data_IF_886911757542
#
_entry.id   IF_886911757542
#
_cell.length_a   1.000
_cell.length_b   1.000
_cell.length_c   1.000
_cell.angle_alpha   90.00
_cell.angle_beta   90.00
_cell.angle_gamma   90.00
#
_symmetry.space_group_name_H-M   'P 1'
#
loop_
_entity.id
_entity.type
_entity.pdbx_description
1 polymer ?
#
# COMPACT_ATOMS: atom_id res chain seq x y z
N UNK A 1 -7.01 -7.25 17.34
CA UNK A 1 -6.56 -6.42 17.77
C UNK A 1 -7.31 -5.40 18.78
N UNK A 2 -6.60 -4.89 19.69
CA UNK A 2 -7.64 -3.55 20.27
C UNK A 2 -7.70 -2.36 19.63
N UNK A 3 -8.97 -1.42 19.71
CA UNK A 3 -8.95 -0.64 18.64
C UNK A 3 -9.87 0.70 19.37
N UNK A 4 -9.08 1.88 19.06
CA UNK A 4 -9.17 3.14 19.87
C UNK A 4 -9.06 4.25 18.64
N UNK A 5 -10.72 4.83 18.91
CA UNK A 5 -10.71 6.00 17.74
C UNK A 5 -10.17 7.02 18.47
N UNK A 6 -9.19 8.17 17.71
CA UNK A 6 -8.58 8.99 18.42
C UNK A 6 -9.11 10.26 18.02
N UNK A 7 -10.01 10.22 16.80
CA UNK A 7 -10.49 11.65 16.24
C UNK A 7 -10.34 11.77 14.45
N UNK A 8 -10.66 12.99 14.09
CA UNK A 8 -10.85 12.95 12.79
C UNK A 8 -9.92 13.88 12.50
N UNK A 9 -9.57 14.22 11.27
CA UNK A 9 -8.45 15.56 10.91
C UNK A 9 -8.39 15.36 9.13
N UNK A 10 -8.12 16.51 9.17
CA UNK A 10 -7.18 16.94 7.61
C UNK A 10 -5.48 16.17 7.40
N UNK A 11 -5.31 15.97 6.46
CA UNK A 11 -4.17 15.51 5.89
C UNK A 11 -3.93 15.42 4.44
N UNK A 12 -2.87 15.44 3.94
CA UNK A 12 -2.69 14.89 2.72
C UNK A 12 -2.47 13.96 2.38
N UNK A 13 -2.99 13.25 0.69
CA UNK A 13 -3.19 11.67 0.79
C UNK A 13 -3.07 11.92 -0.99
N UNK A 14 -2.74 10.27 -1.55
CA UNK A 14 -3.20 10.48 -3.53
C UNK A 14 -3.93 9.35 -3.23
N UNK A 15 -5.18 9.88 -3.62
CA UNK A 15 -6.03 9.00 -4.46
C UNK A 15 -6.54 8.58 -5.86
N UNK A 16 -6.16 10.07 -6.59
CA UNK A 16 -6.21 10.01 -8.02
C UNK A 16 -4.56 10.04 -8.64
N UNK A 17 -3.94 9.06 -8.01
CA UNK A 17 -2.30 9.18 -8.91
C UNK A 17 -2.41 9.17 -10.45
N UNK A 18 -1.66 10.00 -11.28
CA UNK A 18 -1.56 9.99 -12.57
C UNK A 18 -0.39 8.88 -13.55
N UNK A 19 0.53 9.02 -12.78
CA UNK A 19 1.64 8.04 -12.87
C UNK A 19 1.68 6.86 -12.56
N UNK A 20 1.35 5.72 -13.88
CA UNK A 20 1.15 4.56 -13.55
C UNK A 20 2.24 3.40 -14.83
N UNK A 21 3.46 2.87 -14.24
CA UNK A 21 4.08 2.81 -13.27
C UNK A 21 4.48 4.26 -12.75
N UNK A 22 4.81 3.91 -11.30
CA UNK A 22 5.29 5.20 -10.49
C UNK A 22 6.01 6.20 -10.77
N UNK A 23 6.12 7.27 -10.94
CA UNK A 23 7.09 8.40 -11.01
C UNK A 23 7.45 8.91 -9.48
N UNK A 24 8.80 8.79 -9.51
CA UNK A 24 9.06 9.55 -8.08
C UNK A 24 9.83 10.67 -8.59
N UNK A 25 10.06 11.76 -7.44
CA UNK A 25 10.23 13.23 -7.31
C UNK A 25 11.68 13.33 -7.48
N UNK A 26 12.11 14.67 -8.20
CA UNK A 26 13.24 14.51 -8.94
C UNK A 26 14.22 15.27 -7.53
N UNK A 27 13.51 15.83 -6.41
CA UNK A 27 14.26 16.55 -5.79
C UNK A 27 14.15 16.12 -4.07
N UNK A 28 13.06 14.85 -4.13
CA UNK A 28 12.22 14.51 -2.91
C UNK A 28 12.55 13.08 -3.31
N UNK A 29 13.75 12.16 -3.44
CA UNK A 29 13.87 10.94 -4.01
C UNK A 29 12.79 9.73 -3.42
N UNK A 30 12.35 10.14 -2.43
CA UNK A 30 11.18 8.87 -1.60
C UNK A 30 10.16 9.58 -1.90
N UNK A 31 9.46 10.79 -2.30
CA UNK A 31 8.35 11.47 -2.16
C UNK A 31 7.90 10.46 -3.87
N UNK A 32 6.39 10.76 -4.12
CA UNK A 32 5.75 10.73 -5.04
C UNK A 32 5.60 11.93 -6.29
N UNK A 33 5.75 11.82 -7.44
CA UNK A 33 5.70 12.67 -8.68
C UNK A 33 3.85 12.97 -8.79
N UNK A 34 3.15 12.97 -7.65
CA UNK A 34 1.84 12.95 -7.88
C UNK A 34 1.24 14.11 -7.15
N UNK A 35 -0.17 14.43 -7.75
CA UNK A 35 -1.68 14.74 -6.82
C UNK A 35 -1.77 14.67 -5.72
N UNK A 36 -1.32 15.25 -4.93
CA UNK A 36 -0.93 15.41 -3.37
C UNK A 36 -2.42 16.07 -3.23
N UNK A 37 -3.29 15.77 -2.35
CA UNK A 37 -4.63 16.22 -2.12
C UNK A 37 -5.09 16.28 -0.83
N UNK A 38 -6.13 17.49 -0.59
CA UNK A 38 -6.39 17.22 0.95
C UNK A 38 -7.43 16.05 1.42
N UNK A 39 -7.32 15.33 2.34
CA UNK A 39 -8.03 13.84 2.55
C UNK A 39 -8.57 14.20 4.07
N UNK A 40 -9.96 13.86 4.60
CA UNK A 40 -10.18 14.38 5.91
C UNK A 40 -10.89 12.62 6.18
N UNK A 41 -10.05 12.18 7.45
CA UNK A 41 -9.62 10.78 7.86
C UNK A 41 -10.44 10.42 9.08
N UNK A 42 -10.45 9.64 9.32
CA UNK A 42 -10.57 8.93 10.84
C UNK A 42 -8.94 8.51 11.52
N UNK A 43 -8.59 8.74 12.46
CA UNK A 43 -7.48 8.40 13.07
C UNK A 43 -8.41 6.87 13.73
N UNK A 44 -7.22 5.77 13.92
CA UNK A 44 -7.54 4.67 14.61
C UNK A 44 -6.49 4.27 15.15
N UNK A 45 -6.28 4.22 15.83
CA UNK A 45 -5.23 2.99 17.09
C UNK A 45 -5.02 1.60 17.22
N UNK A 46 -4.98 0.86 16.43
CA UNK A 46 -4.48 -0.61 16.95
C UNK A 46 -3.17 -0.64 17.55
N UNK A 47 -4.13 -1.69 18.73
CA UNK A 47 -2.73 -2.89 19.19
C UNK A 47 -3.10 -4.45 18.65
N UNK A 48 -1.92 -4.90 18.45
CA UNK A 48 -2.19 -6.20 18.29
C UNK A 48 -2.12 -7.16 19.34
N UNK A 49 -3.18 -7.86 19.68
CA UNK A 49 -3.28 -9.44 21.02
C UNK A 49 -2.34 -9.98 20.64
N UNK A 50 -1.64 -9.90 19.37
CA UNK A 50 -0.38 -11.44 19.41
C UNK A 50 0.90 -10.80 20.27
N UNK A 51 0.97 -11.37 20.96
CA UNK A 51 2.21 -11.06 21.85
C UNK A 51 3.85 -10.59 21.18
N UNK A 52 3.87 -12.04 19.93
CA UNK A 52 4.58 -11.93 18.96
C UNK A 52 4.84 -10.81 17.69
N UNK A 53 4.05 -10.28 17.67
CA UNK A 53 3.85 -9.37 16.55
C UNK A 53 4.86 -8.06 16.88
N UNK A 54 5.22 -7.54 15.50
CA UNK A 54 6.68 -6.58 15.58
C UNK A 54 6.15 -5.27 16.41
N UNK A 55 5.18 -4.85 16.14
CA UNK A 55 5.07 -3.05 16.01
C UNK A 55 4.55 -3.32 17.68
N UNK A 56 4.78 -2.00 18.15
CA UNK A 56 3.74 -1.77 19.53
C UNK A 56 2.29 -1.42 19.14
N UNK A 57 1.96 -0.75 18.53
CA UNK A 57 1.05 0.44 17.96
C UNK A 57 1.35 0.40 16.32
N UNK A 58 -0.36 0.44 15.67
CA UNK A 58 -0.39 1.26 14.77
C UNK A 58 -1.64 2.39 14.77
N UNK A 59 -0.83 3.59 14.22
CA UNK A 59 -2.40 4.76 13.76
C UNK A 59 -2.77 4.48 12.11
N UNK A 60 -3.60 3.99 12.01
CA UNK A 60 -4.00 3.41 10.72
C UNK A 60 -5.28 5.25 10.16
N UNK A 61 -5.15 6.20 9.33
CA UNK A 61 -5.73 7.35 8.43
C UNK A 61 -6.53 6.60 7.70
N UNK A 62 -7.86 6.36 7.97
CA UNK A 62 -8.50 5.79 7.01
C UNK A 62 -9.45 6.96 6.51
N UNK A 63 -9.28 7.01 4.78
CA UNK A 63 -9.89 7.92 4.57
C UNK A 63 -11.46 7.91 4.54
N UNK A 64 -12.28 8.98 4.59
CA UNK A 64 -13.76 8.90 4.65
C UNK A 64 -14.56 8.87 3.49
N UNK A 65 -14.11 9.01 2.27
CA UNK A 65 -14.87 8.59 1.22
C UNK A 65 -14.98 7.68 0.69
N UNK A 66 -13.27 6.87 0.38
CA UNK A 66 -12.75 5.66 -0.29
C UNK A 66 -12.93 4.47 0.96
N UNK A 67 -12.69 4.50 2.05
CA UNK A 67 -12.13 3.78 3.52
C UNK A 67 -10.42 3.21 3.16
N UNK A 68 -10.01 3.99 2.41
CA UNK A 68 -8.79 3.73 1.74
C UNK A 68 -7.59 4.15 3.37
N UNK A 69 -6.18 3.56 2.96
CA UNK A 69 -5.55 4.01 4.39
C UNK A 69 -4.19 5.08 3.56
N UNK A 70 -4.21 6.30 3.38
CA UNK A 70 -3.39 6.81 2.64
C UNK A 70 -2.13 6.97 3.43
N UNK A 71 -1.81 6.79 5.22
CA UNK A 71 -1.14 6.50 5.68
C UNK A 71 -1.08 6.00 6.89
N UNK A 72 0.03 5.13 7.65
CA UNK A 72 -0.04 4.57 8.80
C UNK A 72 1.14 4.90 9.70
N UNK A 73 0.91 5.50 10.73
CA UNK A 73 2.05 5.63 11.38
C UNK A 73 2.39 4.04 12.44
N UNK A 74 3.44 3.82 12.44
CA UNK A 74 4.02 2.56 13.08
C UNK A 74 4.90 2.80 14.52
N UNK A 75 4.47 2.63 15.52
CA UNK A 75 5.07 2.48 16.46
C UNK A 75 6.17 0.94 16.92
N UNK A 76 7.24 1.35 17.50
CA UNK A 76 7.56 0.23 18.18
C UNK A 76 6.99 -0.10 19.16
N UNK A 77 8.12 -0.87 20.47
CA UNK A 77 7.25 -1.76 21.67
C UNK A 77 7.67 -0.41 22.83
N UNK A 78 8.72 0.65 22.60
CA UNK A 78 9.39 1.40 23.61
C UNK A 78 7.89 2.82 23.49
N UNK A 79 6.75 2.12 22.22
CA UNK A 79 6.14 3.85 22.18
C UNK A 79 6.66 4.86 21.11
N UNK A 80 7.84 4.39 20.44
CA UNK A 80 8.44 5.77 20.27
C UNK A 80 7.85 5.70 18.31
N UNK A 81 7.49 6.45 17.62
CA UNK A 81 7.65 6.81 16.39
C UNK A 81 8.52 5.51 15.42
N UNK A 82 8.32 4.70 14.73
CA UNK A 82 9.48 4.22 14.36
C UNK A 82 9.31 4.63 12.85
N UNK A 83 7.89 4.04 12.08
CA UNK A 83 7.91 4.13 10.55
C UNK A 83 6.65 4.63 10.21
N UNK A 84 6.49 5.72 8.94
CA UNK A 84 5.29 5.99 8.52
C UNK A 84 5.39 5.76 7.10
N UNK A 85 4.13 4.49 7.03
CA UNK A 85 3.84 3.96 5.55
C UNK A 85 2.50 4.61 5.01
N UNK A 86 3.30 5.21 3.69
CA UNK A 86 2.40 6.49 2.48
C UNK A 86 2.10 5.09 1.29
N UNK A 87 0.98 5.27 0.86
CA UNK A 87 0.31 4.25 -0.23
C UNK A 87 -0.24 5.94 -1.36
N UNK A 88 0.48 5.35 -2.59
CA UNK A 88 0.39 6.40 -3.87
C UNK A 88 -1.00 5.09 -4.47
N UNK A 89 -1.74 5.83 -4.78
CA UNK A 89 -3.12 5.00 -5.48
C UNK A 89 -4.11 5.94 -6.00
N UNK A 90 -4.50 5.52 -7.00
CA UNK A 90 -5.63 5.80 -8.24
C UNK A 90 -6.75 4.25 -7.69
N UNK A 91 -8.00 5.21 -8.32
CA UNK A 91 -9.23 4.39 -8.54
C UNK A 91 -9.46 4.82 -9.81
N UNK A 92 -9.71 3.27 -10.51
CA UNK A 92 -9.13 2.79 -12.25
C UNK A 92 -10.44 1.59 -12.90
N UNK A 93 -10.64 1.71 -13.81
CA UNK A 93 -11.22 0.03 -14.00
C UNK A 93 -9.82 -0.85 -14.91
N UNK A 94 -8.86 -0.40 -15.18
CA UNK A 94 -7.45 -0.40 -15.76
C UNK A 94 -6.37 -0.12 -15.12
N UNK A 95 -5.20 -1.00 -14.91
CA UNK A 95 -4.03 -0.89 -14.23
C UNK A 95 -3.50 0.99 -14.94
N UNK A 96 -3.63 0.79 -15.74
CA UNK A 96 -3.20 1.60 -16.93
C UNK A 96 -3.06 1.62 -18.73
N UNK A 97 -3.35 2.78 -18.92
CA UNK A 97 -3.53 2.98 -20.80
C UNK A 97 -2.53 2.58 -21.38
N UNK A 98 -3.44 1.18 -21.63
CA UNK A 98 -2.36 0.02 -22.73
C UNK A 98 -2.03 -0.99 -21.96
N UNK A 99 -1.62 -1.07 -20.73
CA UNK A 99 -2.12 -2.40 -20.23
C UNK A 99 -2.62 -3.67 -20.87
N UNK A 100 -1.81 -4.68 -21.08
CA UNK A 100 -2.37 -5.65 -21.89
C UNK A 100 -3.46 -6.60 -20.91
N UNK A 101 -4.70 -6.60 -20.67
CA UNK A 101 -5.69 -7.91 -20.66
C UNK A 101 -6.83 -7.88 -19.43
N UNK A 102 -6.81 -6.88 -18.85
CA UNK A 102 -7.97 -6.83 -17.80
C UNK A 102 -8.48 -5.45 -17.68
N UNK A 103 -9.68 -5.30 -17.57
CA UNK A 103 -10.62 -4.13 -17.62
C UNK A 103 -11.95 -4.59 -16.96
N UNK A 104 -12.20 -4.25 -15.02
CA UNK A 104 -12.66 -4.10 -14.68
C UNK A 104 -14.32 -3.56 -14.13
N UNK A 105 -15.20 -4.18 -14.34
CA UNK A 105 -16.95 -3.48 -14.20
C UNK A 105 -16.55 -2.70 -13.24
N UNK A 106 -16.18 -2.38 -12.07
CA UNK A 106 -15.79 -1.11 -10.56
C UNK A 106 -14.58 -0.36 -11.04
N UNK A 107 -15.18 0.58 -10.67
CA UNK A 107 -13.48 1.16 -10.59
C UNK A 107 -12.40 0.43 -9.15
N UNK A 108 -11.21 0.05 -9.31
CA UNK A 108 -10.71 -0.57 -7.63
C UNK A 108 -9.08 0.17 -7.69
N UNK A 109 -9.16 -0.07 -6.53
CA UNK A 109 -7.68 0.69 -6.03
C UNK A 109 -6.53 0.54 -6.95
N UNK A 110 -5.54 1.19 -7.47
CA UNK A 110 -4.44 0.67 -8.01
C UNK A 110 -2.87 1.30 -7.51
N UNK A 111 -2.50 0.64 -6.60
CA UNK A 111 -1.09 1.39 -6.23
C UNK A 111 0.01 1.20 -7.04
N UNK A 112 0.51 2.44 -7.88
CA UNK A 112 1.84 2.66 -8.41
C UNK A 112 3.10 2.38 -7.25
N UNK A 113 2.90 2.50 -6.51
CA UNK A 113 4.35 2.53 -5.35
C UNK A 113 3.61 2.55 -3.46
N UNK A 114 4.69 1.93 -2.77
CA UNK A 114 4.84 2.80 -1.84
C UNK A 114 5.77 2.91 -0.87
N UNK A 115 6.00 3.42 0.09
CA UNK A 115 7.04 3.87 0.58
C UNK A 115 6.68 3.90 2.13
N UNK A 116 7.93 3.24 2.65
CA UNK A 116 7.86 3.54 4.16
C UNK A 116 9.01 4.08 4.68
N UNK A 117 8.98 4.93 5.36
CA UNK A 117 9.95 6.08 6.21
C UNK A 117 10.28 5.66 7.49
N UNK A 118 11.70 5.08 7.88
CA UNK A 118 11.99 5.15 9.21
C UNK A 118 12.21 6.57 9.78
N UNK A 119 11.66 6.73 10.80
CA UNK A 119 12.11 7.84 11.63
C UNK A 119 13.02 7.74 12.19
N UNK A 120 13.45 6.69 12.65
CA UNK A 120 14.24 6.30 13.97
C UNK A 120 16.02 6.15 13.32
N UNK A 121 16.02 5.69 11.91
CA UNK A 121 17.10 5.56 11.07
C UNK A 121 17.14 6.25 10.07
N UNK A 122 16.27 7.47 9.64
CA UNK A 122 16.34 8.13 8.92
C UNK A 122 16.29 7.88 7.31
N UNK A 123 15.65 6.54 6.71
CA UNK A 123 16.30 6.03 5.45
C UNK A 123 14.35 5.80 4.81
N UNK A 124 14.29 5.92 3.87
CA UNK A 124 12.74 5.73 3.25
C UNK A 124 13.24 4.23 2.24
N UNK A 125 12.02 3.29 2.72
CA UNK A 125 12.41 1.89 1.23
C UNK A 125 11.44 2.13 0.69
N UNK A 126 11.58 2.26 -0.86
CA UNK A 126 10.49 2.56 -1.36
C UNK A 126 10.19 0.81 -2.39
N UNK A 127 8.95 0.95 -3.14
CA UNK A 127 8.50 -0.06 -3.25
C UNK A 127 7.59 0.19 -4.71
N UNK A 128 7.89 0.18 -5.83
CA UNK A 128 7.82 0.36 -7.63
C UNK A 128 6.58 -1.20 -7.57
N UNK A 129 5.46 -0.73 -7.78
CA UNK A 129 4.63 -1.78 -7.94
C UNK A 129 3.62 -1.54 -9.69
N UNK A 130 3.77 -1.79 -10.84
CA UNK A 130 5.17 -2.94 -10.87
C UNK A 130 6.54 -2.10 -11.20
N UNK A 131 6.95 -3.33 -10.54
CA UNK A 131 8.83 -3.33 -10.62
C UNK A 131 9.23 -2.72 -11.82
N UNK A 132 10.39 -1.87 -12.01
CA UNK A 132 10.73 -1.82 -13.70
C UNK A 132 11.95 -2.71 -14.32
N UNK A 133 11.50 -3.62 -13.43
CA UNK A 133 12.31 -5.17 -13.83
C UNK A 133 11.68 -5.47 -14.74
N UNK A 134 10.51 -5.74 -14.76
CA UNK A 134 9.32 -6.05 -15.67
C UNK A 134 8.57 -5.32 -16.64
N UNK A 135 9.14 -4.49 -17.55
CA UNK A 135 8.50 -3.69 -18.02
C UNK A 135 7.22 -3.94 -19.39
N UNK A 136 6.19 -3.35 -18.98
CA UNK A 136 4.73 -4.47 -19.32
C UNK A 136 3.78 -4.72 -18.63
N UNK A 137 4.18 -5.58 -17.57
CA UNK A 137 3.68 -6.18 -16.56
C UNK A 137 2.52 -4.83 -16.06
N UNK A 138 1.35 -5.52 -15.32
CA UNK A 138 0.41 -4.75 -15.02
C UNK A 138 0.75 -4.13 -12.99
N UNK A 139 1.33 -5.29 -12.71
CA UNK A 139 1.32 -5.00 -11.05
C UNK A 139 0.65 -5.70 -9.99
N UNK A 140 -0.46 -5.23 -10.97
CA UNK A 140 -2.22 -5.66 -9.84
C UNK A 140 -2.73 -6.02 -10.50
N UNK A 141 -3.61 -7.22 -9.63
CA UNK A 141 -4.68 -8.30 -10.50
C UNK A 141 -5.70 -8.30 -9.21
N UNK A 142 -7.01 -7.64 -9.46
CA UNK A 142 -8.31 -8.10 -8.99
C UNK A 142 -8.82 -9.56 -9.90
N UNK A 143 -9.01 -10.08 -9.02
CA UNK A 143 -10.11 -11.65 -8.48
C UNK A 143 -9.42 -12.49 -9.70
N UNK A 144 -8.14 -12.95 -9.67
CA UNK A 144 -7.33 -13.53 -10.65
C UNK A 144 -7.03 -14.78 -9.90
N UNK A 145 -6.60 -14.91 -8.96
CA UNK A 145 -6.53 -16.11 -8.00
C UNK A 145 -6.69 -17.62 -8.25
N UNK A 146 -7.88 -17.98 -8.67
CA UNK A 146 -7.98 -19.46 -9.11
C UNK A 146 -7.54 -19.20 -10.99
N UNK A 147 -7.71 -18.28 -11.67
CA UNK A 147 -7.28 -18.10 -13.35
C UNK A 147 -6.04 -18.61 -12.83
N UNK A 148 -5.17 -18.15 -12.01
CA UNK A 148 -3.63 -18.27 -12.02
C UNK A 148 -3.24 -19.23 -11.44
N UNK A 149 -4.47 -19.98 -11.08
CA UNK A 149 -3.69 -21.48 -10.05
C UNK A 149 -3.37 -20.89 -8.99
N UNK A 150 -3.27 -19.64 -8.09
CA UNK A 150 -3.24 -19.85 -6.93
C UNK A 150 -4.36 -20.34 -6.14
N UNK A 151 -4.62 -21.19 -6.21
CA UNK A 151 -5.20 -22.17 -4.97
C UNK A 151 -4.90 -22.59 -3.41
N UNK A 152 -5.39 -23.06 -2.48
CA UNK A 152 -4.77 -23.08 -1.36
C UNK A 152 -3.60 -24.36 -1.81
N UNK A 153 -3.39 -24.89 -2.41
CA UNK A 153 -2.73 -26.08 -2.73
C UNK A 153 -1.27 -25.30 -2.78
N UNK A 154 -1.46 -24.03 -3.39
CA UNK A 154 -0.25 -23.35 -3.80
C UNK A 154 -0.08 -23.06 -2.87
N UNK A 155 0.03 -22.71 -1.71
CA UNK A 155 0.75 -22.26 -0.13
C UNK A 155 1.12 -23.43 0.58
N UNK A 156 1.63 -24.24 0.19
CA UNK A 156 2.17 -25.66 0.76
C UNK A 156 3.83 -25.39 0.26
N UNK A 157 4.88 -26.01 1.65
CA UNK A 157 6.00 -26.19 1.32
C UNK A 157 6.38 -26.82 0.43
N UNK A 158 5.72 -28.31 -0.34
CA UNK A 158 5.98 -29.13 -1.44
C UNK A 158 5.25 -28.30 -2.76
N UNK A 159 4.27 -27.12 -3.06
CA UNK A 159 4.11 -26.58 -4.10
C UNK A 159 4.66 -25.61 -4.22
N UNK A 160 5.96 -25.12 -3.07
CA UNK A 160 6.84 -23.80 -2.91
C UNK A 160 8.34 -24.29 -3.49
N UNK A 161 8.57 -25.83 -2.94
CA UNK A 161 10.12 -25.82 -2.52
C UNK A 161 9.76 -26.75 -4.53
N UNK A 162 8.41 -27.30 -5.24
CA UNK A 162 8.90 -27.52 -6.39
C UNK A 162 8.51 -26.58 -7.94
N UNK A 163 7.68 -24.46 -7.25
CA UNK A 163 7.81 -24.13 -8.15
C UNK A 163 9.53 -23.39 -8.22
N UNK A 164 10.42 -23.56 -7.54
CA UNK A 164 11.88 -23.04 -7.44
C UNK A 164 12.63 -23.80 -8.37
N UNK A 165 11.74 -25.00 -8.59
CA UNK A 165 12.87 -25.36 -10.00
C UNK A 165 12.46 -25.39 -11.29
#
# INVERSE_FOLDING_TARGET
>A
MDWKFLGERDLLGILHAQHYPVKWHDKVDWAFDEVWEKRHVYALEGVSKLPQYAYGKRVLFIDKETWGIPYTDIYDRSGELWKIWINDVSYRKKAFEGANVIEYEDELPFAPAIVMIDMQLEHATKASLPSPRFPGEQGWYYHQGEKAGITDDWFTVAALVNAGH
#
